data_IF_471417591035
#
_entry.id   IF_471417591035
#
_cell.length_a   1.000
_cell.length_b   1.000
_cell.length_c   1.000
_cell.angle_alpha   90.00
_cell.angle_beta   90.00
_cell.angle_gamma   90.00
#
_symmetry.space_group_name_H-M   'P 1'
#
loop_
_entity.id
_entity.type
_entity.pdbx_description
1 polymer ?
#
# COMPACT_ATOMS: atom_id res chain seq x y z
N UNK A 1 29.29 -5.20 -76.07
CA UNK A 1 29.63 -5.61 -74.77
C UNK A 1 29.23 -5.94 -73.78
N UNK A 2 28.57 -7.24 -73.19
CA UNK A 2 27.06 -7.44 -72.45
C UNK A 2 27.85 -7.59 -71.00
N UNK A 3 28.10 -6.75 -70.01
CA UNK A 3 28.24 -7.02 -68.64
C UNK A 3 27.54 -7.49 -68.20
N UNK A 4 28.13 -9.27 -68.16
CA UNK A 4 27.14 -10.15 -67.19
C UNK A 4 27.00 -9.68 -65.78
N UNK A 5 26.04 -9.19 -65.18
CA UNK A 5 25.88 -9.11 -63.63
C UNK A 5 25.96 -10.56 -63.13
N UNK A 6 27.28 -10.68 -62.25
CA UNK A 6 27.15 -11.43 -61.55
C UNK A 6 26.40 -11.49 -60.14
N UNK A 7 25.22 -11.52 -59.96
CA UNK A 7 24.50 -11.68 -58.55
C UNK A 7 25.15 -12.84 -57.45
N UNK A 8 25.97 -12.24 -57.07
CA UNK A 8 26.35 -13.02 -55.64
C UNK A 8 25.01 -13.90 -54.76
N UNK A 9 25.00 -15.15 -54.75
CA UNK A 9 24.00 -15.79 -53.96
C UNK A 9 24.22 -15.21 -52.47
N UNK A 10 23.14 -14.25 -51.62
CA UNK A 10 22.97 -14.40 -50.39
C UNK A 10 23.03 -15.90 -50.11
N UNK A 11 24.21 -16.64 -49.73
CA UNK A 11 24.10 -18.05 -48.43
C UNK A 11 22.81 -17.58 -47.28
N UNK A 12 21.35 -17.54 -47.67
CA UNK A 12 20.28 -17.69 -46.45
C UNK A 12 20.77 -19.03 -45.69
N UNK A 13 21.77 -18.46 -44.78
CA UNK A 13 21.95 -20.25 -43.56
C UNK A 13 20.72 -19.97 -43.11
N UNK A 14 19.43 -20.56 -43.58
CA UNK A 14 18.49 -20.89 -42.25
C UNK A 14 18.37 -21.45 -41.26
N UNK A 15 18.08 -21.12 -40.38
CA UNK A 15 18.31 -21.91 -38.94
C UNK A 15 17.27 -23.74 -39.18
N UNK A 16 18.84 -24.43 -38.53
CA UNK A 16 18.12 -25.75 -38.48
C UNK A 16 17.16 -25.93 -37.48
N UNK A 17 15.84 -26.86 -37.79
CA UNK A 17 14.83 -27.46 -36.61
C UNK A 17 15.44 -27.44 -35.75
N UNK A 18 16.77 -28.17 -35.94
CA UNK A 18 17.45 -28.63 -34.10
C UNK A 18 18.02 -27.49 -33.29
N UNK A 19 18.39 -26.91 -33.88
CA UNK A 19 18.59 -25.45 -32.95
C UNK A 19 17.69 -24.82 -33.05
N UNK A 20 16.44 -24.90 -33.30
CA UNK A 20 14.96 -23.84 -32.82
C UNK A 20 14.77 -25.17 -31.41
N UNK A 21 14.56 -26.12 -31.71
CA UNK A 21 14.23 -26.81 -30.84
C UNK A 21 14.65 -27.50 -29.10
N UNK A 22 16.29 -26.60 -29.38
CA UNK A 22 17.45 -26.52 -28.75
C UNK A 22 16.82 -24.93 -27.81
N UNK A 23 17.16 -24.36 -28.62
CA UNK A 23 17.01 -22.74 -27.91
C UNK A 23 15.76 -22.46 -26.96
N UNK A 24 14.75 -23.39 -27.58
CA UNK A 24 13.29 -23.16 -27.24
C UNK A 24 13.06 -24.17 -25.69
N UNK A 25 13.72 -25.03 -25.85
CA UNK A 25 13.90 -26.11 -24.52
C UNK A 25 14.89 -25.49 -23.57
N UNK A 26 16.20 -24.80 -23.87
CA UNK A 26 16.45 -23.90 -22.74
C UNK A 26 15.93 -22.83 -22.21
N UNK A 27 14.75 -21.88 -23.17
CA UNK A 27 14.07 -20.61 -22.73
C UNK A 27 13.00 -21.32 -21.84
N UNK A 28 12.13 -22.70 -22.17
CA UNK A 28 10.97 -23.21 -21.05
C UNK A 28 11.63 -23.51 -19.74
N UNK A 29 13.32 -24.38 -19.78
CA UNK A 29 13.50 -24.24 -18.52
C UNK A 29 14.39 -22.99 -17.97
N UNK A 30 14.36 -22.29 -18.23
CA UNK A 30 14.86 -20.60 -17.42
C UNK A 30 13.56 -20.22 -17.03
N UNK A 31 12.74 -20.20 -17.96
CA UNK A 31 11.33 -19.19 -17.72
C UNK A 31 10.86 -20.51 -16.58
N UNK A 32 10.75 -21.44 -16.20
CA UNK A 32 10.11 -22.60 -15.51
C UNK A 32 11.09 -21.99 -14.23
N UNK A 33 12.03 -22.14 -13.88
CA UNK A 33 12.46 -21.47 -12.83
C UNK A 33 12.51 -20.38 -12.33
N UNK A 34 12.32 -19.20 -13.20
CA UNK A 34 12.78 -17.74 -12.85
C UNK A 34 11.10 -17.40 -12.13
N UNK A 35 10.08 -17.35 -13.22
CA UNK A 35 8.38 -17.28 -12.83
C UNK A 35 8.25 -17.30 -11.38
N UNK A 36 8.39 -18.46 -11.16
CA UNK A 36 7.99 -18.43 -9.31
C UNK A 36 8.92 -17.57 -8.26
N UNK A 37 10.37 -17.42 -8.88
CA UNK A 37 10.77 -16.25 -7.72
C UNK A 37 10.26 -15.30 -9.05
N UNK A 38 9.98 -14.77 -9.52
CA UNK A 38 9.54 -13.68 -10.26
C UNK A 38 7.91 -12.58 -9.35
N UNK A 39 7.43 -13.67 -9.45
CA UNK A 39 6.38 -13.50 -8.57
C UNK A 39 6.50 -12.94 -7.32
N UNK A 40 7.22 -13.74 -6.45
CA UNK A 40 7.69 -13.57 -5.37
C UNK A 40 8.33 -11.84 -4.93
N UNK A 41 9.38 -11.99 -5.80
CA UNK A 41 9.75 -10.03 -5.75
C UNK A 41 8.77 -9.22 -6.11
N UNK A 42 7.98 -9.29 -7.02
CA UNK A 42 6.68 -8.81 -7.43
C UNK A 42 6.05 -8.34 -6.37
N UNK A 43 5.07 -9.33 -5.25
CA UNK A 43 4.83 -9.31 -4.20
C UNK A 43 5.27 -8.99 -2.93
N UNK A 44 6.41 -8.80 -3.16
CA UNK A 44 7.41 -8.06 -2.11
C UNK A 44 7.18 -6.76 -2.17
N UNK A 45 7.73 -6.44 -3.34
CA UNK A 45 7.40 -4.88 -4.09
C UNK A 45 6.39 -4.01 -3.59
N UNK A 46 4.92 -4.90 -4.02
CA UNK A 46 4.02 -4.50 -3.71
C UNK A 46 3.49 -4.16 -2.02
N UNK A 47 3.96 -4.95 -1.36
CA UNK A 47 3.74 -4.92 0.26
C UNK A 47 4.74 -3.75 0.25
N UNK A 48 5.87 -3.87 0.64
CA UNK A 48 6.64 -2.63 1.18
C UNK A 48 6.08 -1.35 0.19
N UNK A 49 5.66 -1.46 -0.51
CA UNK A 49 4.78 0.14 -1.36
C UNK A 49 3.50 0.11 -0.42
N UNK A 50 3.09 -0.74 0.27
CA UNK A 50 1.78 -0.43 0.45
C UNK A 50 2.32 -0.06 2.41
N UNK A 51 3.10 -0.64 2.68
CA UNK A 51 3.73 -0.64 4.20
C UNK A 51 4.17 1.03 4.63
N UNK A 52 4.94 1.52 3.20
CA UNK A 52 5.56 2.86 2.91
C UNK A 52 4.38 3.92 3.07
N UNK A 53 3.22 3.88 2.13
CA UNK A 53 1.98 4.63 2.43
C UNK A 53 1.60 4.75 3.31
N UNK A 54 1.27 3.78 4.55
CA UNK A 54 0.53 3.19 5.90
C UNK A 54 1.31 4.29 6.51
N UNK A 55 2.41 4.11 6.48
CA UNK A 55 3.57 4.42 7.67
C UNK A 55 4.08 6.17 7.18
N UNK A 56 3.29 6.87 6.04
CA UNK A 56 3.51 8.08 5.76
C UNK A 56 2.22 8.65 5.99
N UNK A 57 0.80 7.75 5.54
CA UNK A 57 -0.41 8.41 7.14
C UNK A 57 -0.17 8.53 8.17
N UNK A 58 0.35 7.51 9.17
CA UNK A 58 0.62 7.37 10.32
C UNK A 58 1.82 8.57 10.54
N UNK A 59 2.42 9.00 10.06
CA UNK A 59 3.71 10.27 10.09
C UNK A 59 2.57 11.34 10.21
N UNK A 60 2.32 11.91 9.21
CA UNK A 60 1.38 12.96 8.91
C UNK A 60 -0.16 12.92 10.10
N UNK A 61 -0.26 12.50 10.48
CA UNK A 61 -1.25 12.29 11.52
C UNK A 61 -0.62 12.66 13.14
N UNK A 62 0.07 11.99 12.85
CA UNK A 62 1.40 12.46 14.13
C UNK A 62 1.96 13.99 14.07
N UNK A 63 1.99 13.94 12.95
CA UNK A 63 2.32 15.70 12.92
C UNK A 63 1.31 16.60 13.36
N UNK A 64 0.33 16.26 12.90
CA UNK A 64 -0.90 16.78 12.64
C UNK A 64 -1.72 16.97 14.55
N UNK A 65 -1.54 15.90 14.94
CA UNK A 65 -1.69 15.40 16.49
C UNK A 65 -0.54 16.57 17.38
N UNK A 66 0.73 16.36 16.95
CA UNK A 66 1.79 17.02 17.78
C UNK A 66 1.65 18.95 17.33
N UNK A 67 0.75 19.92 16.28
CA UNK A 67 0.85 20.92 15.87
C UNK A 67 -0.45 21.58 17.08
N UNK A 68 -0.40 22.43 18.07
CA UNK A 68 -0.76 22.77 19.04
C UNK A 68 -1.59 24.01 17.99
N UNK A 69 -1.59 24.29 16.69
CA UNK A 69 -2.70 25.07 15.81
C UNK A 69 -3.52 24.25 15.75
N UNK A 70 -3.44 22.82 15.90
CA UNK A 70 -4.59 21.68 15.15
C UNK A 70 -4.75 20.98 16.87
N UNK A 71 -6.32 21.34 17.22
CA UNK A 71 -6.90 20.95 18.59
C UNK A 71 -7.37 19.45 18.22
N UNK A 72 -6.26 18.53 17.64
CA UNK A 72 -6.74 17.40 18.05
C UNK A 72 -7.35 16.57 19.32
N UNK A 73 -8.46 15.86 18.96
CA UNK A 73 -9.45 15.24 20.56
C UNK A 73 -8.23 14.03 20.68
N UNK A 74 -8.13 14.23 21.78
CA UNK A 74 -8.21 12.79 22.69
C UNK A 74 -8.87 11.36 21.99
N UNK A 75 -8.25 10.11 21.64
CA UNK A 75 -8.96 9.10 20.86
C UNK A 75 -8.11 8.33 20.33
N UNK A 76 -8.76 7.59 19.93
CA UNK A 76 -8.30 6.29 19.11
C UNK A 76 -9.22 6.93 17.43
N UNK A 77 -7.42 7.17 16.65
CA UNK A 77 -7.75 6.99 15.19
C UNK A 77 -7.27 6.11 14.45
N UNK A 78 -7.93 5.02 13.82
CA UNK A 78 -7.50 3.75 13.19
C UNK A 78 -7.60 4.21 11.66
N UNK A 79 -6.66 3.64 11.35
CA UNK A 79 -6.67 3.84 9.28
C UNK A 79 -6.45 2.71 9.08
N UNK A 80 -7.34 2.56 8.60
CA UNK A 80 -7.77 0.98 7.22
C UNK A 80 -7.42 1.30 6.07
N UNK A 81 -6.19 -0.10 5.70
CA UNK A 81 -6.08 0.56 3.83
C UNK A 81 -6.19 -1.00 2.80
N UNK A 82 -7.13 -1.39 2.38
CA UNK A 82 -8.01 -2.35 1.86
C UNK A 82 -7.81 -1.88 0.16
N UNK A 83 -7.75 -3.26 -0.73
CA UNK A 83 -7.59 -3.43 -2.00
C UNK A 83 -8.85 -3.09 -2.61
N UNK A 84 -10.05 -3.11 -2.49
CA UNK A 84 -11.64 -2.97 -2.51
C UNK A 84 -11.69 -1.26 -2.54
N UNK A 85 -11.29 -1.37 -0.98
CA UNK A 85 -12.39 0.08 -0.82
C UNK A 85 -11.84 1.37 -0.63
N UNK A 86 -10.15 1.74 -0.42
CA UNK A 86 -9.66 2.71 -0.30
C UNK A 86 -9.01 2.53 0.68
N UNK A 87 -8.64 3.48 1.53
CA UNK A 87 -7.67 3.89 2.92
C UNK A 87 -8.83 4.87 3.63
N UNK A 88 -9.48 4.34 4.37
CA UNK A 88 -10.38 5.26 5.50
C UNK A 88 -9.01 5.53 6.50
N UNK A 89 -9.49 6.50 7.49
CA UNK A 89 -8.98 6.98 8.75
C UNK A 89 -10.31 7.44 9.65
N UNK A 90 -10.86 6.58 10.36
CA UNK A 90 -11.52 6.63 11.54
C UNK A 90 -11.61 7.15 12.54
N UNK A 91 -11.86 8.27 13.36
CA UNK A 91 -11.82 8.55 14.66
C UNK A 91 -12.89 7.55 15.53
N UNK A 92 -11.91 7.32 17.00
CA UNK A 92 -13.11 6.34 17.80
C UNK A 92 -12.90 7.39 19.00
N UNK A 93 -13.50 7.89 19.91
CA UNK A 93 -13.53 8.76 21.02
C UNK A 93 -13.45 7.55 22.26
N UNK A 94 -12.08 8.01 23.26
CA UNK A 94 -12.49 6.96 24.39
C UNK A 94 -13.95 6.84 25.01
N UNK A 95 -15.00 8.05 25.28
CA UNK A 95 -16.34 8.12 25.75
C UNK A 95 -17.56 7.16 24.71
N UNK A 96 -17.09 7.01 23.42
CA UNK A 96 -17.97 6.15 22.23
C UNK A 96 -18.87 7.66 21.80
N UNK A 97 -18.52 8.57 22.22
CA UNK A 97 -19.51 9.92 22.10
C UNK A 97 -17.82 10.77 21.10
N UNK A 98 -18.50 11.07 19.89
CA UNK A 98 -17.98 12.17 19.15
C UNK A 98 -18.45 13.74 19.13
N UNK A 99 -17.71 14.67 20.23
CA UNK A 99 -17.75 15.96 19.98
C UNK A 99 -17.95 16.61 18.48
N UNK A 100 -18.65 17.10 18.28
CA UNK A 100 -18.82 17.40 16.76
C UNK A 100 -18.29 18.63 16.63
N UNK A 101 -17.66 19.27 17.55
CA UNK A 101 -17.04 20.81 17.36
C UNK A 101 -15.97 20.83 17.34
N UNK A 102 -14.80 20.53 17.16
CA UNK A 102 -13.18 20.03 16.71
C UNK A 102 -12.94 19.44 15.76
N UNK A 103 -14.12 18.16 15.20
CA UNK A 103 -13.65 17.68 13.87
C UNK A 103 -13.33 18.54 12.93
N UNK A 104 -13.81 19.54 12.42
CA UNK A 104 -13.63 20.53 11.11
C UNK A 104 -12.12 21.05 11.47
N UNK A 105 -11.64 21.31 12.17
CA UNK A 105 -10.06 21.41 12.49
C UNK A 105 -9.26 20.29 12.28
N UNK A 106 -9.62 18.89 12.45
CA UNK A 106 -8.79 17.76 12.51
C UNK A 106 -9.06 17.28 10.79
N UNK A 107 -10.48 17.54 9.74
CA UNK A 107 -10.26 17.15 8.87
C UNK A 107 -9.69 18.57 7.77
N UNK A 108 -9.65 19.62 8.54
CA UNK A 108 -9.11 20.77 7.58
C UNK A 108 -7.61 20.14 8.03
N UNK A 109 -6.66 19.64 8.64
CA UNK A 109 -5.35 19.72 9.11
C UNK A 109 -5.04 18.19 7.94
N UNK A 110 -5.46 17.19 8.41
CA UNK A 110 -5.22 15.87 7.32
C UNK A 110 -5.33 16.19 6.35
N UNK A 111 -6.57 16.82 5.41
CA UNK A 111 -6.58 16.88 4.13
C UNK A 111 -5.64 17.84 3.10
N UNK A 112 -5.30 19.08 4.40
CA UNK A 112 -3.97 19.63 3.86
C UNK A 112 -2.53 19.31 4.10
N UNK A 113 -2.38 18.26 4.32
CA UNK A 113 -1.17 17.81 5.03
C UNK A 113 -1.16 15.90 3.86
N UNK A 114 -1.89 15.12 3.78
CA UNK A 114 -2.22 14.23 2.55
C UNK A 114 -2.86 14.77 1.32
N UNK A 115 -1.57 13.90 0.44
CA UNK A 115 -1.85 14.13 -0.82
C UNK A 115 -2.94 13.04 -1.57
N UNK A 116 -3.76 13.60 -2.42
CA UNK A 116 -4.57 13.42 -2.87
C UNK A 116 -6.52 13.38 -2.64
N UNK A 117 -7.23 12.65 -3.21
CA UNK A 117 -8.72 13.24 -2.87
C UNK A 117 -9.81 12.21 -1.65
N UNK A 118 -9.31 12.96 -0.68
CA UNK A 118 -9.59 12.87 0.33
C UNK A 118 -11.27 13.47 0.88
N UNK A 119 -12.27 12.67 0.99
CA UNK A 119 -13.55 13.08 1.19
C UNK A 119 -14.04 12.78 2.54
N UNK A 120 -14.71 13.67 3.36
CA UNK A 120 -15.00 13.41 4.59
C UNK A 120 -15.84 12.74 5.08
N UNK A 121 -16.51 12.00 5.81
CA UNK A 121 -17.90 11.94 5.67
C UNK A 121 -18.99 12.65 6.49
N UNK A 122 -20.41 12.77 6.22
CA UNK A 122 -21.26 13.68 6.97
C UNK A 122 -21.19 13.72 8.11
N UNK A 123 -20.59 12.90 9.03
CA UNK A 123 -20.84 12.84 10.66
C UNK A 123 -19.34 13.72 11.05
N UNK A 124 -18.35 13.74 10.11
CA UNK A 124 -16.91 14.08 10.09
C UNK A 124 -15.66 13.01 11.34
N UNK A 125 -16.38 12.30 11.51
CA UNK A 125 -16.15 11.21 11.92
C UNK A 125 -14.51 10.41 11.35
N UNK A 126 -14.68 10.10 9.92
CA UNK A 126 -14.02 9.07 9.23
C UNK A 126 -13.80 10.46 7.50
N UNK A 127 -12.66 10.31 6.88
CA UNK A 127 -12.20 10.62 5.61
C UNK A 127 -12.00 8.98 5.35
N UNK A 128 -11.81 9.20 3.99
CA UNK A 128 -11.85 8.45 3.10
C UNK A 128 -11.02 8.33 1.54
N UNK A 129 -10.14 7.79 1.35
CA UNK A 129 -9.62 7.85 -0.29
C UNK A 129 -9.68 6.98 -1.22
N UNK A 130 -10.87 7.26 -2.27
CA UNK A 130 -11.10 5.37 -2.71
C UNK A 130 -9.67 5.13 -3.42
N UNK A 131 -9.25 5.96 -4.08
CA UNK A 131 -8.13 6.02 -4.85
C UNK A 131 -6.46 5.01 -4.01
N UNK A 132 -6.42 5.44 -3.22
CA UNK A 132 -5.41 4.85 -2.34
C UNK A 132 -5.57 3.51 -1.61
N UNK A 133 -5.63 2.51 -2.35
CA UNK A 133 -6.13 1.25 -3.00
C UNK A 133 -4.53 0.49 -2.08
N UNK A 134 -4.67 -0.65 -1.54
CA UNK A 134 -3.53 -1.79 -1.42
C UNK A 134 -3.16 -2.14 -2.57
N UNK A 135 -2.00 -2.20 -3.02
CA UNK A 135 -1.30 -2.80 -4.30
C UNK A 135 -1.29 -4.27 -4.15
N UNK A 136 -1.05 -5.14 -2.69
CA UNK A 136 -1.12 -6.54 -2.59
C UNK A 136 -2.52 -6.78 -2.34
N UNK A 137 -3.03 -7.99 -2.34
CA UNK A 137 -3.83 -8.53 -2.01
C UNK A 137 -3.90 -9.88 -1.08
N UNK A 138 -2.78 -9.87 -0.76
CA UNK A 138 -2.10 -10.71 0.11
C UNK A 138 -1.33 -10.61 1.77
N UNK A 139 -2.06 -9.82 1.75
CA UNK A 139 -1.77 -9.16 3.59
C UNK A 139 -3.15 -10.37 4.13
N UNK A 140 -2.26 -10.43 5.56
CA UNK A 140 -3.35 -10.82 6.53
C UNK A 140 -3.23 -10.08 7.64
N UNK A 141 -4.24 -9.87 8.08
CA UNK A 141 -4.43 -8.81 9.35
C UNK A 141 -3.78 -9.55 10.41
N UNK A 142 -3.57 -8.81 11.39
CA UNK A 142 -3.56 -9.34 12.98
C UNK A 142 -4.86 -9.81 13.77
N UNK A 143 -4.46 -10.93 14.40
CA UNK A 143 -5.54 -11.18 15.29
C UNK A 143 -5.16 -11.64 16.69
N UNK A 144 -6.48 -11.27 17.79
CA UNK A 144 -6.11 -11.47 18.85
C UNK A 144 -5.98 -9.68 19.62
N UNK A 145 -4.36 -9.74 20.57
CA UNK A 145 -4.38 -8.77 20.92
C UNK A 145 -3.35 -8.00 20.29
N UNK A 146 -2.84 -8.61 18.51
CA UNK A 146 -2.19 -7.35 18.23
C UNK A 146 -3.37 -7.50 17.03
N UNK A 147 -4.66 -7.37 17.12
CA UNK A 147 -5.37 -6.92 16.54
C UNK A 147 -5.76 -5.02 16.51
N UNK A 148 -5.76 -4.20 15.40
CA UNK A 148 -6.00 -3.10 15.03
C UNK A 148 -7.92 -3.71 15.00
N UNK A 149 -8.57 -3.04 15.54
CA UNK A 149 -10.14 -2.94 15.32
C UNK A 149 -10.52 -2.48 14.16
N UNK A 150 -11.17 -3.47 13.33
CA UNK A 150 -11.73 -2.83 11.83
C UNK A 150 -10.80 -3.14 10.43
N UNK A 151 -9.37 -3.50 11.55
CA UNK A 151 -8.27 -4.53 10.17
C UNK A 151 -8.94 -5.57 10.03
N UNK A 152 -9.51 -6.12 8.90
CA UNK A 152 -9.84 -7.37 8.75
C UNK A 152 -9.14 -8.19 7.78
N UNK A 153 -9.60 -9.42 7.47
CA UNK A 153 -9.04 -10.14 6.21
C UNK A 153 -7.44 -9.87 5.68
N UNK A 154 -7.47 -9.41 4.48
CA UNK A 154 -6.72 -8.83 3.75
C UNK A 154 -6.17 -7.40 3.67
N UNK A 155 -6.80 -6.75 4.72
CA UNK A 155 -6.54 -5.50 5.23
C UNK A 155 -5.28 -4.94 5.84
N UNK A 156 -4.68 -3.86 5.78
CA UNK A 156 -4.01 -3.40 6.66
C UNK A 156 -4.07 -2.23 7.61
N UNK A 157 -3.67 -2.14 8.45
CA UNK A 157 -3.81 -0.44 8.87
C UNK A 157 -3.14 -0.51 10.56
N UNK A 158 -3.19 1.06 10.97
CA UNK A 158 -2.57 1.23 12.26
C UNK A 158 -3.77 2.06 12.83
N UNK A 159 -3.62 1.91 14.21
CA UNK A 159 -4.68 2.45 15.64
C UNK A 159 -3.43 3.67 16.10
N UNK A 160 -3.74 4.66 16.25
CA UNK A 160 -3.22 5.89 17.07
C UNK A 160 -4.00 5.87 18.10
N UNK A 161 -3.47 5.90 19.13
CA UNK A 161 -4.20 6.51 20.55
C UNK A 161 -3.70 7.80 20.92
N UNK A 162 -4.29 8.72 20.60
CA UNK A 162 -3.64 10.39 21.22
C UNK A 162 -4.65 10.32 22.56
N UNK A 163 -3.56 10.57 23.75
CA UNK A 163 -4.06 10.55 25.14
C UNK A 163 -3.90 12.00 24.93
N UNK A 164 -4.79 12.04 26.34
CA UNK A 164 -5.17 13.65 27.06
C UNK A 164 -4.36 14.48 27.70
N UNK A 165 -2.91 14.05 27.82
CA UNK A 165 -1.71 14.51 27.94
C UNK A 165 -1.03 14.40 26.21
N UNK A 166 -1.43 14.33 25.55
CA UNK A 166 -0.75 14.33 23.91
C UNK A 166 -0.03 13.39 23.73
N UNK A 167 0.74 12.63 24.49
CA UNK A 167 1.56 11.12 24.29
C UNK A 167 0.60 10.36 23.48
N UNK A 168 1.17 9.77 22.22
CA UNK A 168 0.56 8.93 20.97
C UNK A 168 1.17 7.35 21.30
N UNK A 169 0.51 6.27 21.18
CA UNK A 169 1.06 5.15 20.72
C UNK A 169 0.43 4.33 19.38
N UNK A 170 1.56 4.28 19.09
CA UNK A 170 0.99 3.15 17.76
C UNK A 170 0.68 1.90 17.47
N UNK A 171 -0.51 1.42 17.33
CA UNK A 171 -0.03 -0.10 16.85
C UNK A 171 -0.67 -0.46 15.53
N UNK A 172 0.69 -1.44 14.56
CA UNK A 172 -0.01 -1.38 13.36
C UNK A 172 -0.38 -3.17 13.11
N UNK A 173 -1.68 -3.25 11.80
CA UNK A 173 -2.09 -4.60 11.78
C UNK A 173 -1.71 -4.71 10.23
N UNK A 174 -0.59 -5.85 9.67
CA UNK A 174 -0.01 -6.55 11.02
C UNK A 174 0.82 -6.24 11.43
N UNK A 175 1.38 -6.97 12.78
CA UNK A 175 2.60 -6.13 13.15
C UNK A 175 4.20 -6.17 12.99
N UNK A 176 3.96 -7.41 11.78
CA UNK A 176 5.25 -7.10 10.45
C UNK A 176 5.56 -5.79 10.27
N UNK A 177 4.20 -4.87 9.94
CA UNK A 177 4.66 -3.63 9.30
C UNK A 177 5.68 -2.71 9.85
N UNK A 178 5.88 -2.72 11.22
CA UNK A 178 6.51 -1.82 12.10
C UNK A 178 8.35 -2.21 11.94
N UNK A 179 8.32 -3.51 11.69
CA UNK A 179 9.60 -3.73 11.54
C UNK A 179 10.38 -4.25 10.10
N UNK A 180 9.81 -3.95 9.00
CA UNK A 180 10.72 -3.80 7.28
C UNK A 180 10.73 -5.03 7.09
N UNK A 181 10.24 -6.26 8.03
CA UNK A 181 10.38 -7.94 7.49
C UNK A 181 9.30 -7.92 6.83
N UNK A 182 9.51 -8.51 5.60
CA UNK A 182 8.04 -8.81 4.86
C UNK A 182 9.15 -9.95 4.15
#
# INVERSE_FOLDING_TARGET
MLKLFNRKKKDNKGFTLVELVIVVAILAILVGLLAPQYTKYVEKSRKSADASNLEEIVKELKVVASDPQYSVQAGTYTIVMSHTNGTTITLTNASGTVSTTTTDLWTAGMSSLLEGNWTTATDNLSMSNSDLKLKSNKWVAATGNDAVATVTGNDIGASIVVGADGQMTVKYSPTTLKSGTN
#
